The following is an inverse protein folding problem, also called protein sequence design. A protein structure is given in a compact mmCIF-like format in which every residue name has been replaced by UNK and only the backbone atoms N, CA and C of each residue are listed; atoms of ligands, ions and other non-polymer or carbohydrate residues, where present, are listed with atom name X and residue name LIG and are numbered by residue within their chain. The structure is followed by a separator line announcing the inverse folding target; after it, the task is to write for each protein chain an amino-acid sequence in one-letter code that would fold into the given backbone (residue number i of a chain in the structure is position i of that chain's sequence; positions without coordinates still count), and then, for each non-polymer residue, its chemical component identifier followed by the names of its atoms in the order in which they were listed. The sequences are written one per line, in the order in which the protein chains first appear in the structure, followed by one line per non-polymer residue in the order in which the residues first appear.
data_IF_787847370116
#
_entry.id   IF_787847370116
#
_cell.length_a   1.000
_cell.length_b   1.000
_cell.length_c   1.000
_cell.angle_alpha   90.00
_cell.angle_beta   90.00
_cell.angle_gamma   90.00
#
_symmetry.space_group_name_H-M   'P 1'
#
loop_
_entity.id
_entity.type
_entity.pdbx_description
1 polymer ?
#
# COMPACT_ATOMS: atom_id res chain seq x y z
N UNK A 1 -6.56 -17.23 -7.23
CA UNK A 1 -6.16 -16.92 -8.31
C UNK A 1 -4.77 -16.62 -8.07
N UNK A 2 -3.86 -17.14 -9.48
CA UNK A 2 -2.43 -16.63 -9.19
C UNK A 2 -2.17 -15.28 -9.67
N UNK A 3 -1.65 -14.33 -9.00
CA UNK A 3 -1.09 -12.80 -9.60
C UNK A 3 0.37 -12.80 -9.61
N UNK A 4 0.83 -12.01 -10.07
CA UNK A 4 2.18 -11.50 -9.66
C UNK A 4 2.23 -10.41 -8.33
N UNK A 5 3.09 -11.28 -7.74
CA UNK A 5 2.67 -10.27 -6.59
C UNK A 5 3.55 -9.44 -6.71
N UNK A 6 4.81 -9.44 -7.10
CA UNK A 6 5.26 -7.92 -7.46
C UNK A 6 4.72 -6.77 -8.49
N UNK A 7 3.70 -6.78 -9.50
CA UNK A 7 2.93 -6.64 -9.90
C UNK A 7 1.95 -5.97 -9.67
N UNK A 8 1.25 -6.70 -8.43
CA UNK A 8 0.38 -6.13 -6.87
C UNK A 8 1.21 -4.89 -6.20
N UNK A 9 2.16 -4.96 -5.88
CA UNK A 9 3.18 -4.37 -4.96
C UNK A 9 3.01 -2.73 -5.52
N UNK A 10 3.68 -3.24 -7.07
CA UNK A 10 3.59 -1.74 -7.75
C UNK A 10 2.68 -1.09 -7.87
N UNK A 11 1.26 -1.55 -8.39
CA UNK A 11 0.12 -1.67 -7.99
C UNK A 11 -0.57 -0.47 -6.75
N UNK A 12 -0.29 -1.51 -5.75
CA UNK A 12 -0.37 -0.59 -4.13
C UNK A 12 0.10 0.51 -4.32
N UNK A 13 1.10 0.44 -4.32
CA UNK A 13 2.03 1.56 -4.21
C UNK A 13 1.87 2.93 -5.17
N UNK A 14 1.26 2.42 -6.24
CA UNK A 14 1.21 3.75 -6.83
C UNK A 14 -0.31 4.35 -6.46
N UNK A 15 -1.34 3.31 -6.27
CA UNK A 15 -2.89 4.00 -5.89
C UNK A 15 -2.20 4.72 -4.32
N UNK A 16 -1.81 4.12 -3.31
CA UNK A 16 -1.51 4.88 -2.28
C UNK A 16 -0.89 6.45 -2.30
N UNK A 17 0.39 6.28 -3.52
CA UNK A 17 0.67 8.00 -3.92
C UNK A 17 0.12 8.24 -4.42
N UNK A 18 -0.97 7.89 -5.47
CA UNK A 18 -1.88 8.73 -6.05
C UNK A 18 -2.70 9.46 -5.26
N UNK A 19 -3.11 9.21 -3.74
CA UNK A 19 -4.70 8.88 -3.30
C UNK A 19 -4.38 10.44 -2.08
N UNK A 20 -5.59 11.35 -2.55
CA UNK A 20 -5.20 12.75 -1.38
C UNK A 20 -5.64 12.18 -0.15
N UNK A 21 -5.97 10.74 0.04
CA UNK A 21 -6.66 10.40 1.27
C UNK A 21 -6.07 8.88 1.52
N UNK A 22 -6.55 8.40 2.69
CA UNK A 22 -5.95 6.94 3.21
C UNK A 22 -6.91 6.12 2.98
N UNK A 23 -6.11 5.21 1.86
CA UNK A 23 -7.22 4.40 1.41
C UNK A 23 -7.36 3.04 2.24
N UNK A 24 -8.36 3.01 2.71
CA UNK A 24 -8.62 1.70 3.32
C UNK A 24 -8.36 0.26 2.14
N UNK A 25 -8.56 -1.05 3.20
CA UNK A 25 -8.40 -2.20 2.66
C UNK A 25 -9.23 -2.82 1.78
N UNK A 26 -10.98 -2.27 1.57
CA UNK A 26 -11.66 -2.98 1.06
C UNK A 26 -11.58 -1.77 -0.52
N UNK A 27 -11.02 -1.21 -0.50
CA UNK A 27 -10.94 0.09 -1.51
C UNK A 27 -9.72 -0.34 -2.67
N UNK A 28 -8.59 -0.94 -1.55
CA UNK A 28 -7.41 -1.49 -2.28
C UNK A 28 -7.61 -2.98 -2.88
N UNK A 29 -8.63 -3.77 -2.42
CA UNK A 29 -9.04 -5.21 -3.05
C UNK A 29 -9.72 -4.77 -4.15
N UNK A 30 -10.45 -3.63 -4.00
CA UNK A 30 -11.68 -3.77 -5.26
C UNK A 30 -10.87 -3.26 -6.35
N UNK A 31 -9.99 -2.29 -6.05
CA UNK A 31 -9.20 -1.24 -7.31
C UNK A 31 -8.18 -2.29 -8.00
N UNK A 32 -7.52 -3.45 -7.21
CA UNK A 32 -6.21 -4.20 -7.56
C UNK A 32 -6.99 -5.57 -8.35
N UNK A 33 -8.26 -5.60 -7.72
CA UNK A 33 -8.75 -6.77 -8.19
C UNK A 33 -8.44 -8.06 -7.29
N UNK A 34 -8.31 -7.78 -6.09
CA UNK A 34 -7.54 -9.16 -5.36
C UNK A 34 -8.21 -9.37 -3.94
N UNK A 35 -8.33 -10.21 -3.64
CA UNK A 35 -8.79 -11.00 -1.98
C UNK A 35 -8.78 -9.99 -0.99
N UNK A 36 -9.36 -9.83 -0.35
CA UNK A 36 -9.34 -8.52 0.98
C UNK A 36 -8.21 -8.84 1.80
N UNK A 37 -8.33 -10.28 2.21
CA UNK A 37 -7.27 -10.96 2.78
C UNK A 37 -5.49 -10.73 2.17
N UNK A 38 -5.71 -10.38 1.05
CA UNK A 38 -3.95 -10.18 0.72
C UNK A 38 -3.36 -8.89 0.56
N UNK A 39 -4.55 -8.07 1.29
CA UNK A 39 -3.98 -6.39 1.13
C UNK A 39 -3.01 -6.00 2.20
N UNK A 40 -3.37 -7.12 3.69
CA UNK A 40 -2.67 -6.32 4.92
C UNK A 40 -1.30 -6.56 4.15
N UNK A 41 -0.88 -8.01 3.46
CA UNK A 41 0.51 -8.98 2.98
C UNK A 41 1.03 -7.98 1.96
N UNK A 42 0.63 -7.45 1.27
CA UNK A 42 0.94 -6.88 0.18
C UNK A 42 1.31 -5.01 0.71
N UNK A 43 0.73 -5.03 1.94
CA UNK A 43 1.44 -3.57 2.80
C UNK A 43 2.50 -3.76 3.11
N UNK A 44 2.43 -4.76 3.87
CA UNK A 44 4.30 -5.50 5.10
C UNK A 44 5.01 -5.42 3.98
N UNK A 45 5.11 -6.17 2.75
CA UNK A 45 5.76 -6.46 1.40
C UNK A 45 6.28 -5.14 1.15
N UNK A 46 5.41 -4.42 0.77
CA UNK A 46 6.01 -2.80 0.57
C UNK A 46 6.69 -2.05 1.14
N UNK A 47 5.73 -1.77 2.89
CA UNK A 47 6.16 -1.04 3.59
C UNK A 47 8.44 -1.65 3.89
N UNK A 48 8.38 -3.41 3.72
CA UNK A 48 9.76 -3.72 3.70
C UNK A 48 10.70 -3.40 2.39
N UNK A 49 10.23 -3.13 1.03
CA UNK A 49 10.71 -2.30 0.12
C UNK A 49 11.32 -1.29 0.61
N UNK A 50 10.63 -0.41 1.10
CA UNK A 50 10.66 0.77 1.36
C UNK A 50 11.31 1.07 2.74
N UNK A 51 11.94 0.88 3.15
CA UNK A 51 13.04 0.72 4.37
C UNK A 51 13.96 1.90 4.08
N UNK A 52 14.40 1.74 2.95
CA UNK A 52 15.33 2.89 2.56
C UNK A 52 15.32 3.93 2.23
N UNK A 53 13.93 4.48 2.23
CA UNK A 53 13.30 5.24 1.66
C UNK A 53 13.12 6.50 2.38
N UNK A 54 13.14 7.60 1.97
CA UNK A 54 12.62 9.26 2.59
C UNK A 54 11.11 9.19 2.69
N UNK A 55 10.51 8.46 2.02
CA UNK A 55 8.60 7.94 2.33
C UNK A 55 8.71 6.62 2.96
N UNK A 56 7.23 6.55 4.30
CA UNK A 56 6.80 5.51 4.29
C UNK A 56 5.33 5.16 4.21
N UNK A 57 4.71 4.15 4.64
CA UNK A 57 3.39 3.78 4.42
C UNK A 57 3.20 3.91 6.15
N UNK A 58 2.09 4.97 6.42
CA UNK A 58 1.23 4.80 7.62
C UNK A 58 0.12 4.59 7.57
N UNK A 59 -0.46 4.11 9.26
CA UNK A 59 -2.14 4.13 8.99
C UNK A 59 -2.71 4.91 9.45
N UNK A 60 -3.73 5.95 8.62
CA UNK A 60 -4.86 6.69 9.64
C UNK A 60 -5.81 6.44 9.24
N UNK A 61 -6.56 6.63 10.12
CA UNK A 61 -8.03 6.14 10.19
C UNK A 61 -8.68 5.49 9.59
N UNK A 62 -8.28 4.00 9.44
CA UNK A 62 -8.34 3.20 8.95
C UNK A 62 -7.80 2.24 7.83
N UNK A 63 -7.37 3.59 7.24
CA UNK A 63 -6.39 3.31 5.97
C UNK A 63 -5.33 3.68 5.66
N UNK A 64 -4.28 3.05 4.70
CA UNK A 64 -3.17 3.35 4.03
C UNK A 64 -3.11 4.62 3.43
N UNK A 65 -2.19 5.61 3.85
CA UNK A 65 -1.24 6.79 2.79
C UNK A 65 0.04 6.80 2.70
N UNK A 66 0.64 7.29 2.45
CA UNK A 66 1.84 7.73 1.88
C UNK A 66 2.53 8.76 2.25
N UNK A 67 3.50 8.86 3.40
CA UNK A 67 4.11 9.76 4.45
C UNK A 67 5.29 10.44 3.92
N UNK A 68 6.42 11.37 4.45
CA UNK A 68 7.85 11.12 4.44
C UNK A 68 8.10 10.97 6.03
N UNK A 69 9.40 10.19 6.80
CA UNK A 69 9.65 9.66 7.37
C UNK A 69 9.86 10.89 8.04
N UNK A 70 9.73 10.90 9.95
CA UNK A 70 9.99 12.33 10.43
C UNK A 70 11.24 12.97 10.55
N UNK A 71 12.21 12.22 10.09
CA UNK A 71 13.76 12.38 9.60
C UNK A 71 14.17 13.60 8.64
N UNK A 72 13.13 13.75 7.68
CA UNK A 72 12.41 14.74 6.20
C UNK A 72 11.88 15.80 6.59
#
# INVERSE_FOLDING_TARGET
MSYDRDEAIRGLQAIIFASDAPCDDERLALVLELPLEEIEGLVEDLARLMEGSALQIVRLAGGYHMATRPRY
#
